data_IF_887059254613
#
_entry.id   IF_887059254613
#
_cell.length_a   1.000
_cell.length_b   1.000
_cell.length_c   1.000
_cell.angle_alpha   90.00
_cell.angle_beta   90.00
_cell.angle_gamma   90.00
#
_symmetry.space_group_name_H-M   'P 1'
#
loop_
_entity.id
_entity.type
_entity.pdbx_description
1 polymer ?
#
# COMPACT_ATOMS: atom_id res chain seq x y z
N UNK A 1 18.26 1.24 -12.66
CA UNK A 1 18.13 1.46 -11.08
C UNK A 1 17.76 3.07 -11.23
N UNK A 2 16.77 3.20 -10.87
CA UNK A 2 16.23 4.69 -10.55
C UNK A 2 17.00 5.61 -8.98
N UNK A 3 17.16 6.96 -9.13
CA UNK A 3 17.50 7.48 -7.88
C UNK A 3 16.67 7.90 -7.35
N UNK A 4 16.59 7.87 -6.06
CA UNK A 4 15.45 8.52 -5.44
C UNK A 4 16.44 9.44 -4.28
N UNK A 5 16.15 11.12 -4.48
CA UNK A 5 16.23 11.48 -3.29
C UNK A 5 16.35 11.65 -2.14
N UNK A 6 17.14 11.57 -0.85
CA UNK A 6 16.85 11.69 0.37
C UNK A 6 15.59 12.09 0.91
N UNK A 7 14.90 11.81 1.42
CA UNK A 7 13.41 12.04 2.08
C UNK A 7 12.47 12.69 1.47
N UNK A 8 12.51 11.74 -0.03
CA UNK A 8 11.35 12.42 -0.83
C UNK A 8 10.44 11.05 -0.97
N UNK A 9 9.69 10.94 0.01
CA UNK A 9 8.88 9.66 0.28
C UNK A 9 7.50 10.10 -1.06
N UNK A 10 7.24 11.52 -1.31
CA UNK A 10 6.38 11.74 -2.36
C UNK A 10 6.72 11.39 -3.63
N UNK A 11 8.31 10.94 -4.11
CA UNK A 11 8.95 10.41 -5.57
C UNK A 11 8.55 8.98 -4.90
N UNK A 12 8.13 8.78 -4.13
CA UNK A 12 8.21 6.64 -4.27
C UNK A 12 6.43 6.32 -4.23
N UNK A 13 6.46 5.66 -4.93
CA UNK A 13 4.77 5.38 -5.73
C UNK A 13 4.59 4.07 -4.35
N UNK A 14 5.48 3.64 -3.92
CA UNK A 14 5.22 2.52 -2.88
C UNK A 14 4.63 2.99 -1.65
N UNK A 15 4.47 4.13 -1.35
CA UNK A 15 4.44 5.02 0.32
C UNK A 15 2.71 4.88 -0.24
N UNK A 16 1.95 5.06 -1.42
CA UNK A 16 0.64 5.20 -1.19
C UNK A 16 0.07 3.77 -1.31
N UNK A 17 1.17 2.40 -1.66
CA UNK A 17 0.62 1.09 -1.41
C UNK A 17 0.52 0.86 -0.04
N UNK A 18 1.77 1.43 0.49
CA UNK A 18 1.86 1.32 2.23
C UNK A 18 0.57 1.74 3.14
N UNK A 19 0.16 2.92 2.63
CA UNK A 19 -0.50 4.14 3.17
C UNK A 19 -2.16 3.14 2.88
N UNK A 20 -2.53 2.82 1.55
CA UNK A 20 -3.64 1.89 1.43
C UNK A 20 -3.39 0.50 2.02
N UNK A 21 -2.30 -0.39 2.18
CA UNK A 21 -2.57 -1.48 3.14
C UNK A 21 -2.75 -0.92 4.61
N UNK A 22 -1.99 -0.46 5.19
CA UNK A 22 -2.39 0.48 6.60
C UNK A 22 -3.93 0.85 6.59
N UNK A 23 -4.02 1.64 5.71
CA UNK A 23 -5.88 1.74 6.03
C UNK A 23 -6.80 0.81 5.78
N UNK A 24 -6.71 -0.34 4.71
CA UNK A 24 -7.53 -1.44 5.34
C UNK A 24 -7.41 -2.34 6.59
N UNK A 25 -5.85 -2.29 7.21
CA UNK A 25 -5.65 -3.03 8.02
C UNK A 25 -6.45 -2.41 9.60
N UNK A 26 -6.41 -1.44 9.36
CA UNK A 26 -7.03 -0.15 10.39
C UNK A 26 -8.81 -0.72 10.81
N UNK A 27 -8.91 -0.43 9.63
CA UNK A 27 -10.74 -0.70 9.02
C UNK A 27 -11.03 -2.70 9.61
N UNK A 28 -10.15 -3.47 9.30
CA UNK A 28 -10.26 -4.97 9.98
C UNK A 28 -9.59 -5.08 10.77
N UNK A 29 -9.39 -4.21 12.16
CA UNK A 29 -8.58 -4.57 13.14
C UNK A 29 -9.32 -5.55 13.69
N UNK A 30 -10.82 -5.70 13.86
CA UNK A 30 -11.38 -6.61 14.41
C UNK A 30 -11.26 -8.05 13.91
N UNK A 31 -10.82 -8.19 12.66
CA UNK A 31 -10.57 -9.32 12.18
C UNK A 31 -9.04 -9.97 12.37
N UNK A 32 -8.24 -8.84 12.47
CA UNK A 32 -6.63 -9.12 13.24
C UNK A 32 -6.97 -9.65 14.12
N UNK A 33 -7.91 -9.37 15.53
CA UNK A 33 -7.83 -9.80 16.91
C UNK A 33 -8.75 -11.03 16.74
N UNK A 34 -9.23 -11.78 16.07
CA UNK A 34 -10.04 -12.43 16.33
C UNK A 34 -9.53 -14.08 15.06
N UNK A 35 -8.87 -13.86 14.18
CA UNK A 35 -7.90 -14.62 13.41
C UNK A 35 -6.42 -15.20 14.30
N UNK A 36 -6.71 -16.84 14.14
CA UNK A 36 -5.47 -17.21 14.36
C UNK A 36 -4.17 -17.27 13.50
N UNK A 37 -4.44 -16.49 12.10
CA UNK A 37 -3.38 -15.85 10.83
C UNK A 37 -3.81 -15.05 10.57
N UNK A 38 -2.86 -14.25 10.67
CA UNK A 38 -2.80 -12.81 10.22
C UNK A 38 -2.24 -12.61 9.02
N UNK A 39 -1.52 -13.89 8.27
CA UNK A 39 -0.90 -13.72 6.93
C UNK A 39 -2.25 -13.91 5.57
N UNK A 40 -3.04 -14.07 6.01
CA UNK A 40 -4.44 -14.07 5.36
C UNK A 40 -5.09 -12.55 5.71
N UNK A 41 -5.16 -12.51 6.16
CA UNK A 41 -5.71 -10.89 6.58
C UNK A 41 -4.71 -9.60 5.72
N UNK A 42 -3.37 -9.86 6.00
CA UNK A 42 -2.39 -9.39 4.50
C UNK A 42 -2.34 -9.42 3.76
N UNK A 43 -2.46 -11.09 2.86
CA UNK A 43 -3.15 -11.39 1.48
C UNK A 43 -4.58 -10.61 1.12
N UNK A 44 -5.31 -10.36 1.91
CA UNK A 44 -6.45 -9.68 1.43
C UNK A 44 -6.94 -8.80 1.41
N UNK A 45 -5.53 -7.83 1.91
CA UNK A 45 -5.44 -6.30 2.33
C UNK A 45 -4.37 -5.72 0.81
N UNK A 46 -3.53 -6.96 0.37
CA UNK A 46 -2.99 -5.98 -1.02
C UNK A 46 -3.28 -6.98 -2.02
N UNK A 47 -4.58 -7.78 -2.17
CA UNK A 47 -5.51 -8.03 -2.55
C UNK A 47 -6.53 -6.74 -3.51
N UNK A 48 -6.44 -5.88 -2.18
CA UNK A 48 -7.14 -4.68 -2.25
C UNK A 48 -6.89 -3.97 -3.51
N UNK A 49 -5.61 -3.92 -3.75
CA UNK A 49 -4.45 -3.03 -4.40
C UNK A 49 -4.83 -3.09 -6.12
N UNK A 50 -5.45 -2.73 -6.34
CA UNK A 50 -5.82 -2.51 -7.75
C UNK A 50 -4.39 -2.00 -8.73
N UNK A 51 -4.90 -2.29 -10.39
CA UNK A 51 -3.92 -2.04 -11.12
C UNK A 51 -4.18 -0.53 -11.73
N UNK A 52 -5.02 0.13 -11.36
CA UNK A 52 -5.76 1.80 -11.44
C UNK A 52 -4.79 2.26 -10.20
N UNK A 53 -4.75 1.73 -9.72
CA UNK A 53 -4.69 2.75 -7.98
C UNK A 53 -2.82 2.60 -8.47
N UNK A 54 -2.15 1.43 -8.60
CA UNK A 54 -0.68 1.99 -9.16
C UNK A 54 -0.45 2.48 -10.08
N UNK A 55 -1.27 2.98 -11.15
CA UNK A 55 -1.17 3.59 -12.12
C UNK A 55 -1.09 5.08 -11.47
N UNK A 56 -2.32 5.40 -10.77
CA UNK A 56 -2.22 6.52 -10.16
C UNK A 56 -1.30 6.87 -9.47
N UNK A 57 -0.23 6.20 -8.19
CA UNK A 57 0.58 6.21 -7.55
C UNK A 57 1.61 6.75 -8.51
N UNK A 58 2.07 6.27 -9.75
CA UNK A 58 3.39 6.20 -10.54
C UNK A 58 3.30 7.51 -11.05
N UNK A 59 1.93 8.04 -11.32
CA UNK A 59 1.37 9.29 -11.84
C UNK A 59 1.63 10.17 -11.03
N UNK A 60 1.56 10.37 -9.67
CA UNK A 60 1.24 11.28 -8.62
C UNK A 60 3.26 11.14 -7.98
N UNK A 61 3.99 10.44 -8.52
CA UNK A 61 5.37 10.40 -7.64
C UNK A 61 6.10 11.07 -9.60
N UNK A 62 4.95 11.25 -10.38
CA UNK A 62 5.82 11.63 -11.60
C UNK A 62 6.54 10.68 -12.62
N UNK A 63 5.84 9.82 -12.52
CA UNK A 63 6.88 8.95 -13.55
C UNK A 63 6.51 8.38 -14.67
N UNK A 64 4.67 8.61 -14.89
CA UNK A 64 4.19 8.76 -16.12
C UNK A 64 2.91 10.15 -16.50
#
# INVERSE_FOLDING_TARGET
>A
LLYLPPYSPDLNPIEESFSTLKAYLHHHTHVLQQHEDPTLTLLKACGHITPEMCKGWFRHAGYI
#
